data_IF_890282465763
#
_entry.id   IF_890282465763
#
_cell.length_a   1.000
_cell.length_b   1.000
_cell.length_c   1.000
_cell.angle_alpha   90.00
_cell.angle_beta   90.00
_cell.angle_gamma   90.00
#
_symmetry.space_group_name_H-M   'P 1'
#
loop_
_entity.id
_entity.type
_entity.pdbx_description
1 polymer ?
#
# COMPACT_ATOMS: atom_id res chain seq x y z
N UNK A 1 12.83 16.74 -13.66
CA UNK A 1 11.40 16.99 -13.42
C UNK A 1 10.89 16.08 -12.16
N UNK A 2 11.76 15.64 -11.10
CA UNK A 2 11.53 14.45 -9.97
C UNK A 2 10.81 15.08 -9.05
N UNK A 3 9.91 14.97 -8.82
CA UNK A 3 8.60 14.86 -7.75
C UNK A 3 9.17 14.64 -6.11
N UNK A 4 10.03 15.57 -5.36
CA UNK A 4 10.05 15.25 -4.24
C UNK A 4 9.09 15.15 -3.53
N UNK A 5 8.06 14.30 -3.14
CA UNK A 5 7.23 14.39 -1.91
C UNK A 5 7.95 14.06 -0.77
N UNK A 6 7.79 14.99 0.03
CA UNK A 6 8.94 14.75 1.56
C UNK A 6 7.84 13.49 2.50
N UNK A 7 8.01 13.07 3.46
CA UNK A 7 7.75 12.21 4.52
C UNK A 7 6.38 12.88 5.07
N UNK A 8 4.77 12.27 4.38
CA UNK A 8 3.60 12.74 4.98
C UNK A 8 3.66 12.03 6.76
N UNK A 9 4.09 13.22 7.33
CA UNK A 9 4.43 13.21 8.66
C UNK A 9 3.19 13.82 9.35
N UNK A 10 2.35 12.53 9.71
CA UNK A 10 0.84 12.86 10.18
C UNK A 10 0.56 11.62 11.00
N UNK A 11 0.96 11.72 12.73
CA UNK A 11 0.60 10.10 13.27
C UNK A 11 1.71 9.27 13.63
N UNK A 12 2.30 9.05 15.09
CA UNK A 12 3.19 8.20 15.48
C UNK A 12 2.84 6.70 15.53
N UNK A 13 2.52 6.33 14.50
CA UNK A 13 2.14 5.16 14.02
C UNK A 13 3.53 4.54 12.95
N UNK A 14 4.11 3.85 12.86
CA UNK A 14 5.03 3.26 11.62
C UNK A 14 4.69 3.81 10.22
N UNK A 15 5.53 4.52 9.07
CA UNK A 15 5.30 5.04 8.32
C UNK A 15 4.65 3.65 7.27
N UNK A 16 3.97 4.27 6.81
CA UNK A 16 3.06 3.54 5.24
C UNK A 16 4.50 3.29 4.08
N UNK A 17 4.58 2.02 3.50
CA UNK A 17 4.88 1.69 2.61
C UNK A 17 4.48 2.06 1.35
N UNK A 18 6.03 3.08 0.84
CA UNK A 18 6.19 3.81 -0.62
C UNK A 18 5.46 2.79 -1.43
N UNK A 19 4.53 3.56 -2.66
CA UNK A 19 3.63 2.98 -3.49
C UNK A 19 3.68 4.12 -4.47
N UNK A 20 4.79 3.61 -6.01
CA UNK A 20 5.09 4.24 -6.91
C UNK A 20 3.52 4.38 -7.82
N UNK A 21 3.39 5.82 -8.07
CA UNK A 21 2.65 6.36 -8.69
C UNK A 21 2.64 6.53 -10.32
N UNK A 22 2.13 5.98 -11.45
CA UNK A 22 1.96 6.02 -12.50
C UNK A 22 0.90 7.13 -13.09
N UNK A 23 1.28 7.57 -14.54
CA UNK A 23 0.62 8.10 -15.12
C UNK A 23 -0.46 7.24 -15.90
N UNK A 24 -0.84 6.52 -15.74
CA UNK A 24 -1.33 5.42 -16.65
C UNK A 24 -2.76 5.78 -16.37
N UNK A 25 -3.76 5.78 -17.75
CA UNK A 25 -5.21 6.77 -17.27
C UNK A 25 -5.72 6.17 -18.21
N UNK A 26 -7.44 5.25 -18.44
CA UNK A 26 -8.32 4.91 -19.44
C UNK A 26 -9.23 6.21 -20.08
N UNK A 27 -9.54 6.49 -20.96
CA UNK A 27 -10.83 6.83 -21.25
C UNK A 27 -12.02 5.88 -21.19
N UNK A 28 -13.26 6.49 -20.11
CA UNK A 28 -14.13 5.57 -20.06
C UNK A 28 -15.77 6.72 -20.43
N UNK A 29 -16.09 6.11 -21.33
CA UNK A 29 -17.17 7.24 -21.98
C UNK A 29 -17.16 8.51 -22.10
N UNK A 30 -16.57 8.82 -22.84
CA UNK A 30 -15.28 10.03 -22.96
C UNK A 30 -14.86 10.75 -21.54
N UNK A 31 -14.66 10.37 -20.46
CA UNK A 31 -13.97 10.76 -19.76
C UNK A 31 -12.08 9.83 -19.10
N UNK A 32 -11.82 10.80 -19.04
CA UNK A 32 -10.37 10.09 -18.57
C UNK A 32 -10.11 10.14 -17.20
N UNK A 33 -9.93 8.71 -16.98
CA UNK A 33 -9.88 7.94 -15.11
C UNK A 33 -8.75 7.75 -15.26
N UNK A 34 -7.74 8.33 -14.04
CA UNK A 34 -6.33 7.98 -13.75
C UNK A 34 -6.43 7.00 -13.11
N UNK A 35 -5.39 5.55 -13.54
CA UNK A 35 -5.28 4.89 -12.38
C UNK A 35 -3.51 4.42 -11.85
N UNK A 36 -3.38 5.47 -11.28
CA UNK A 36 -1.63 5.30 -10.87
C UNK A 36 -1.29 4.17 -10.06
N UNK A 37 -2.18 3.21 -9.46
CA UNK A 37 -1.54 1.74 -9.28
C UNK A 37 -2.16 0.88 -9.75
N UNK A 38 -2.12 0.82 -11.45
CA UNK A 38 -2.60 -0.10 -12.07
C UNK A 38 -1.76 -1.66 -12.35
N UNK A 39 -0.33 -1.08 -11.52
CA UNK A 39 1.03 -2.12 -11.48
C UNK A 39 0.40 -2.88 -10.28
N UNK A 40 -0.29 -2.44 -9.56
CA UNK A 40 -0.89 -3.86 -8.40
C UNK A 40 -1.66 -4.88 -8.89
N UNK A 41 -2.01 -4.58 -9.83
CA UNK A 41 -3.44 -5.69 -10.83
C UNK A 41 -2.48 -6.77 -11.09
N UNK A 42 -0.88 -6.58 -11.13
CA UNK A 42 -0.08 -7.89 -11.65
C UNK A 42 -0.02 -8.61 -10.18
N UNK A 43 -0.56 -9.38 -10.38
CA UNK A 43 0.16 -10.13 -9.09
C UNK A 43 1.36 -11.37 -8.94
N UNK A 44 1.81 -11.12 -10.43
CA UNK A 44 3.05 -11.75 -10.98
C UNK A 44 4.17 -10.68 -10.16
N UNK A 45 4.03 -9.75 -10.92
CA UNK A 45 5.34 -8.23 -10.26
C UNK A 45 5.78 -8.51 -9.27
N UNK A 46 7.10 -8.39 -9.43
CA UNK A 46 8.17 -8.15 -8.47
C UNK A 46 7.61 -7.47 -7.49
N UNK A 47 7.60 -5.66 -8.26
CA UNK A 47 7.25 -4.71 -7.67
C UNK A 47 6.01 -4.66 -6.75
N UNK A 48 4.46 -5.30 -6.81
CA UNK A 48 3.31 -6.13 -6.13
C UNK A 48 3.86 -6.72 -5.29
N UNK A 49 4.40 -7.84 -5.17
CA UNK A 49 4.93 -8.52 -4.17
C UNK A 49 6.09 -8.23 -3.36
N UNK A 50 6.69 -6.83 -3.59
CA UNK A 50 7.71 -6.21 -2.47
C UNK A 50 6.90 -5.28 -1.92
N UNK A 51 6.09 -4.75 -2.43
CA UNK A 51 4.67 -3.78 -1.68
C UNK A 51 4.05 -4.28 -0.96
N UNK A 52 3.23 -5.49 -0.99
CA UNK A 52 2.82 -6.21 -0.45
C UNK A 52 3.08 -7.24 0.81
N UNK A 53 4.28 -7.70 0.99
CA UNK A 53 5.41 -7.83 1.69
C UNK A 53 5.59 -6.80 3.15
N UNK A 54 5.83 -5.47 2.36
CA UNK A 54 5.84 -4.20 3.04
C UNK A 54 4.71 -4.14 4.07
N UNK A 55 3.39 -3.95 3.54
CA UNK A 55 2.34 -4.14 3.97
C UNK A 55 1.70 -5.00 4.70
N UNK A 56 2.13 -6.47 4.98
CA UNK A 56 2.42 -7.84 5.75
C UNK A 56 2.99 -7.68 6.60
N UNK A 57 4.14 -7.19 6.60
CA UNK A 57 4.94 -6.76 7.81
C UNK A 57 4.84 -5.60 8.60
N UNK A 58 3.96 -4.41 7.91
CA UNK A 58 3.64 -3.32 8.69
C UNK A 58 2.26 -3.80 9.23
N UNK A 59 1.03 -4.49 9.08
CA UNK A 59 0.49 -4.79 9.53
C UNK A 59 0.29 -6.10 10.87
N UNK A 60 1.49 -6.80 10.70
CA UNK A 60 1.74 -7.87 11.73
C UNK A 60 2.32 -6.97 12.55
N UNK A 61 3.12 -5.70 12.82
CA UNK A 61 3.55 -4.80 13.46
C UNK A 61 2.36 -4.78 14.13
N UNK A 62 1.50 -4.30 13.64
CA UNK A 62 0.15 -3.40 14.59
C UNK A 62 -0.52 -4.83 14.73
N UNK A 63 -1.01 -5.94 14.45
CA UNK A 63 -1.30 -6.96 14.79
C UNK A 63 -0.89 -7.73 16.40
N UNK A 64 -0.08 -7.87 16.31
CA UNK A 64 0.61 -8.38 17.58
C UNK A 64 0.72 -7.54 18.98
N UNK A 65 0.51 -6.43 19.00
CA UNK A 65 0.28 -5.18 19.60
C UNK A 65 -1.40 -5.39 19.99
N UNK A 66 -2.02 -5.91 19.58
CA UNK A 66 -3.66 -6.11 19.65
C UNK A 66 -4.18 -6.65 21.30
N UNK A 67 -4.30 -6.42 22.03
CA UNK A 67 -4.88 -7.02 23.37
C UNK A 67 -6.35 -8.09 23.08
N UNK A 68 -5.60 -9.29 23.44
CA UNK A 68 -7.02 -10.07 23.44
C UNK A 68 -6.93 -10.96 22.18
N UNK A 69 -5.97 -10.45 21.00
CA UNK A 69 -5.43 -11.03 20.15
C UNK A 69 -5.49 -13.18 20.22
N UNK A 70 -4.86 -13.49 20.97
CA UNK A 70 -4.71 -14.69 21.70
C UNK A 70 -5.85 -15.61 21.57
N UNK A 71 -6.59 -14.73 22.46
CA UNK A 71 -7.85 -15.36 22.66
C UNK A 71 -8.61 -15.57 21.71
N UNK A 72 -9.24 -14.22 20.63
CA UNK A 72 -9.11 -14.78 19.22
C UNK A 72 -9.10 -15.75 18.38
N UNK A 73 -7.66 -15.98 18.23
CA UNK A 73 -7.13 -16.51 17.53
C UNK A 73 -7.07 -18.24 17.88
N UNK A 74 -7.40 -18.23 19.32
CA UNK A 74 -7.74 -19.88 19.54
C UNK A 74 -8.96 -19.94 20.04
N UNK A 75 -9.68 -20.13 18.91
CA UNK A 75 -11.45 -20.33 18.66
C UNK A 75 -11.59 -20.43 17.59
#
# INVERSE_FOLDING_TARGET
>A
MTDSRGPDSRNGGAPYPDAERSDVADTIHGRIVADPYRWLEDPGSAAAKEWLAAQDALYAGQRDRLPGRDRLAAR
#
